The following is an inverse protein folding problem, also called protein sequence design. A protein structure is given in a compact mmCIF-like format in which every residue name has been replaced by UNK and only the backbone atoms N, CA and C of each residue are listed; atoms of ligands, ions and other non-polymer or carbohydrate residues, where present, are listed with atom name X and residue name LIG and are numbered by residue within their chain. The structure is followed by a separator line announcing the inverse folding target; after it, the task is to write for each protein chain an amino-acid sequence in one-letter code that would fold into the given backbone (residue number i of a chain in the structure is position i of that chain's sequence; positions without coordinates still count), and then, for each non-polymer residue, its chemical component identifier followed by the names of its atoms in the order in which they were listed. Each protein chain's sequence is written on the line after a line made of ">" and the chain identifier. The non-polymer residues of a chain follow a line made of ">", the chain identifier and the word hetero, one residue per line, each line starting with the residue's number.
data_IF_062115453076
#
_entry.id   IF_062115453076
#
_cell.length_a   1.000
_cell.length_b   1.000
_cell.length_c   1.000
_cell.angle_alpha   90.00
_cell.angle_beta   90.00
_cell.angle_gamma   90.00
#
_symmetry.space_group_name_H-M   'P 1'
#
loop_
_entity.id
_entity.type
_entity.pdbx_description
1 polymer ?
#
# COMPACT_ATOMS: atom_id res chain seq x y z
N UNK A 1 -5.10 5.44 -3.49
CA UNK A 1 -5.47 4.09 -3.91
C UNK A 1 -6.22 3.67 -5.02
N UNK A 2 -7.42 4.60 -5.88
CA UNK A 2 -7.59 4.74 -6.84
C UNK A 2 -7.22 3.34 -8.04
N UNK A 3 -6.16 3.76 -8.65
CA UNK A 3 -5.24 2.90 -9.36
C UNK A 3 -4.94 1.72 -9.25
N UNK A 4 -4.59 1.33 -7.52
CA UNK A 4 -4.97 -0.30 -7.31
C UNK A 4 -5.71 -1.01 -6.73
N UNK A 5 -7.00 -0.24 -6.78
CA UNK A 5 -8.41 -0.67 -6.53
C UNK A 5 -8.59 -1.20 -7.84
N UNK A 6 -8.54 -0.52 -9.15
CA UNK A 6 -8.68 -1.05 -10.55
C UNK A 6 -8.32 -2.12 -10.60
N UNK A 7 -6.89 -2.10 -10.63
CA UNK A 7 -6.05 -3.65 -10.48
C UNK A 7 -6.09 -4.59 -9.96
N UNK A 8 -6.84 -4.41 -8.74
CA UNK A 8 -7.39 -5.42 -8.16
C UNK A 8 -8.92 -6.03 -8.85
N UNK A 9 -9.78 -4.56 -9.15
CA UNK A 9 -10.98 -5.08 -9.38
C UNK A 9 -10.65 -5.77 -10.91
N UNK A 10 -9.69 -5.80 -12.00
CA UNK A 10 -10.09 -5.74 -13.31
C UNK A 10 -9.17 -7.50 -13.66
N UNK A 11 -8.45 -7.59 -12.13
CA UNK A 11 -8.10 -9.21 -11.51
C UNK A 11 -9.21 -9.88 -10.85
N UNK A 12 -10.52 -9.46 -10.51
CA UNK A 12 -11.37 -10.47 -9.82
C UNK A 12 -11.07 -10.26 -8.14
N UNK A 13 -10.37 -9.70 -8.24
CA UNK A 13 -9.30 -9.61 -6.55
C UNK A 13 -9.93 -7.77 -5.93
N UNK A 14 -11.32 -7.50 -6.17
CA UNK A 14 -11.77 -6.36 -5.42
C UNK A 14 -12.19 -6.66 -4.25
N UNK A 15 -12.89 -7.62 -3.81
CA UNK A 15 -12.65 -8.21 -2.03
C UNK A 15 -11.46 -8.08 -1.36
N UNK A 16 -10.71 -8.72 -2.03
CA UNK A 16 -9.50 -8.79 -0.94
C UNK A 16 -8.41 -7.32 -1.10
N UNK A 17 -8.82 -6.35 -2.32
CA UNK A 17 -8.63 -4.83 -2.03
C UNK A 17 -9.32 -4.36 -0.95
N UNK A 18 -10.72 -4.92 -0.69
CA UNK A 18 -11.63 -4.02 0.03
C UNK A 18 -11.46 -4.21 2.15
N UNK A 19 -11.19 -5.61 1.99
CA UNK A 19 -10.38 -6.09 2.98
C UNK A 19 -9.16 -5.29 3.93
N UNK A 20 -8.01 -5.63 2.93
CA UNK A 20 -6.65 -5.20 2.98
C UNK A 20 -6.33 -3.61 2.76
N UNK A 21 -7.09 -2.76 2.25
CA UNK A 21 -6.47 -1.65 1.92
C UNK A 21 -6.26 -0.54 3.12
N UNK A 22 -7.37 -1.13 3.95
CA UNK A 22 -7.23 -0.08 5.34
C UNK A 22 -5.67 -0.32 5.85
N UNK A 23 -4.80 -1.55 5.64
CA UNK A 23 -3.81 -1.87 6.76
C UNK A 23 -2.35 -1.93 5.50
N UNK A 24 -2.52 -1.05 4.54
CA UNK A 24 -1.65 -0.71 3.75
C UNK A 24 -0.74 -0.15 4.48
N UNK A 25 -0.87 1.18 5.24
CA UNK A 25 -0.09 2.08 5.85
C UNK A 25 0.00 1.60 7.16
N UNK A 26 -0.19 0.80 7.83
CA UNK A 26 0.04 0.11 9.08
C UNK A 26 0.92 -0.27 9.23
N UNK A 27 2.08 -0.25 11.00
CA UNK A 27 2.64 -1.05 10.57
C UNK A 27 2.48 -2.77 10.88
N UNK A 28 3.62 -3.53 10.91
CA UNK A 28 3.74 -4.92 11.16
C UNK A 28 2.86 -5.02 12.07
N UNK A 29 2.87 -4.50 13.36
CA UNK A 29 2.85 -4.99 14.63
C UNK A 29 1.26 -4.51 14.93
N UNK A 30 0.74 -3.67 14.31
CA UNK A 30 -0.69 -3.43 14.42
C UNK A 30 -1.59 -4.19 13.67
N UNK A 31 -1.58 -5.06 12.26
CA UNK A 31 -2.19 -5.57 12.13
C UNK A 31 -2.22 -7.08 12.46
N UNK A 32 -3.68 -7.71 13.02
CA UNK A 32 -3.82 -8.33 13.31
C UNK A 32 -4.23 -9.72 12.28
N UNK A 33 -3.20 -10.36 11.89
CA UNK A 33 -3.61 -11.70 10.94
C UNK A 33 -4.31 -12.51 11.06
N UNK A 34 -4.70 -13.05 12.55
CA UNK A 34 -5.29 -13.93 12.66
C UNK A 34 -6.29 -13.60 12.05
N UNK A 35 -6.84 -12.58 12.42
CA UNK A 35 -8.72 -11.71 12.45
C UNK A 35 -8.63 -11.59 10.62
N UNK A 36 -7.96 -11.12 10.00
CA UNK A 36 -7.85 -10.86 8.29
C UNK A 36 -7.78 -12.57 7.95
N UNK A 37 -6.93 -13.46 8.83
CA UNK A 37 -7.20 -14.96 7.97
C UNK A 37 -8.39 -15.50 8.31
N UNK A 38 -8.94 -15.15 9.47
CA UNK A 38 -10.93 -15.74 9.77
C UNK A 38 -11.69 -14.87 8.88
N UNK A 39 -11.36 -13.44 8.45
CA UNK A 39 -12.55 -12.84 7.66
C UNK A 39 -12.51 -13.36 5.87
N UNK A 40 -10.77 -13.29 5.61
CA UNK A 40 -10.56 -13.70 4.32
C UNK A 40 -10.81 -15.18 4.24
N UNK A 41 -11.28 -16.07 5.22
CA UNK A 41 -10.97 -17.82 5.17
C UNK A 41 -9.92 -17.93 4.24
N UNK A 42 -8.48 -17.36 4.35
CA UNK A 42 -7.21 -17.16 4.08
C UNK A 42 -6.21 -17.94 5.38
N UNK A 43 -5.46 -18.76 4.70
CA UNK A 43 -3.96 -19.02 5.77
C UNK A 43 -3.33 -17.84 5.81
N UNK A 44 -3.39 -17.01 6.97
CA UNK A 44 -2.37 -16.23 7.85
C UNK A 44 -1.06 -15.96 6.90
N UNK A 45 -0.43 -16.99 6.07
CA UNK A 45 0.70 -16.71 5.12
C UNK A 45 0.05 -16.63 4.01
N UNK A 46 -0.79 -16.46 3.53
CA UNK A 46 -1.21 -16.18 2.84
C UNK A 46 -1.58 -14.45 2.42
N UNK A 47 -2.19 -14.18 3.52
CA UNK A 47 -2.89 -13.08 3.76
C UNK A 47 -1.33 -12.11 4.01
N UNK A 48 -0.52 -12.73 5.00
CA UNK A 48 0.68 -11.91 4.95
C UNK A 48 0.98 -11.60 3.85
N UNK A 49 1.55 -12.47 2.24
CA UNK A 49 1.62 -12.74 1.15
C UNK A 49 1.52 -11.54 0.38
N UNK A 50 -0.38 -11.71 0.53
CA UNK A 50 -1.11 -10.51 -0.12
C UNK A 50 -0.88 -9.08 0.05
N UNK A 51 -0.68 -9.16 1.54
CA UNK A 51 -0.42 -7.72 2.34
C UNK A 51 0.54 -7.02 1.43
N UNK A 52 1.76 -8.09 1.72
CA UNK A 52 2.95 -7.39 0.94
C UNK A 52 3.07 -7.14 -0.45
N UNK A 53 2.27 -7.81 -1.04
CA UNK A 53 2.09 -7.73 -2.35
C UNK A 53 1.75 -6.40 -2.81
N UNK A 54 0.69 -6.50 -2.31
CA UNK A 54 -0.63 -4.68 -2.29
C UNK A 54 0.79 -3.62 -1.72
N UNK A 55 1.27 -3.79 -0.53
CA UNK A 55 2.00 -2.40 -0.78
C UNK A 55 3.38 -2.41 -1.37
N UNK A 56 4.15 -3.38 -1.69
CA UNK A 56 4.85 -3.21 -2.55
C UNK A 56 4.16 -2.07 -3.77
N UNK A 57 3.04 -3.08 -4.40
CA UNK A 57 2.40 -2.19 -5.88
C UNK A 57 2.28 -1.03 -5.72
N UNK A 58 1.59 -0.45 -4.18
CA UNK A 58 1.06 0.52 -3.63
C UNK A 58 2.65 1.43 -3.77
N UNK A 59 3.57 1.09 -2.93
CA UNK A 59 4.96 1.76 -3.47
C UNK A 59 5.25 2.45 -4.26
N UNK A 60 4.99 1.22 -5.51
CA UNK A 60 5.15 1.22 -7.12
C UNK A 60 4.53 2.50 -7.70
N UNK A 61 3.27 2.38 -7.45
CA UNK A 61 2.61 3.41 -7.87
C UNK A 61 2.55 4.70 -6.82
N UNK A 62 2.98 5.04 -6.00
CA UNK A 62 3.52 6.04 -5.27
C UNK A 62 4.43 6.74 -6.36
N UNK A 63 5.89 5.90 -6.21
CA UNK A 63 6.77 6.21 -6.93
C UNK A 63 6.54 6.49 -8.08
N UNK A 64 5.65 6.58 -9.38
CA UNK A 64 4.94 6.28 -10.15
C UNK A 64 4.77 7.80 -10.77
N UNK A 65 4.26 8.07 -9.69
CA UNK A 65 3.28 9.39 -9.65
C UNK A 65 4.08 10.90 -9.63
N UNK A 66 5.16 10.24 -8.29
CA UNK A 66 6.21 11.52 -8.02
C UNK A 66 7.29 11.40 -9.03
N UNK A 67 7.29 10.44 -9.86
CA UNK A 67 8.27 10.69 -11.25
C UNK A 67 7.37 11.10 -11.79
N UNK A 68 6.36 11.72 -12.17
CA UNK A 68 5.73 12.18 -13.24
C UNK A 68 5.79 13.54 -12.58
N UNK A 69 6.26 14.18 -11.36
CA UNK A 69 6.64 15.34 -10.58
C UNK A 69 8.00 16.29 -10.81
N UNK A 70 8.88 14.95 -10.34
CA UNK A 70 10.17 15.58 -10.46
C UNK A 70 10.82 15.77 -11.74
N UNK A 71 12.20 16.71 -11.89
CA UNK A 71 12.37 17.08 -12.98
C UNK A 71 13.54 15.94 -13.57
N UNK A 72 14.36 15.36 -12.48
CA UNK A 72 15.07 14.41 -12.61
C UNK A 72 14.29 12.79 -11.98
N UNK A 73 14.27 11.40 -12.63
CA UNK A 73 13.59 10.27 -12.06
C UNK A 73 14.72 10.13 -10.70
N UNK A 74 15.71 10.63 -11.19
CA UNK A 74 16.64 9.91 -9.82
C UNK A 74 16.23 10.80 -8.50
N UNK A 75 15.31 11.67 -8.20
CA UNK A 75 15.08 12.29 -6.92
C UNK A 75 13.76 11.86 -6.45
N UNK A 76 13.49 11.18 -7.09
CA UNK A 76 11.75 10.10 -6.56
C UNK A 76 12.09 9.69 -5.27
N UNK A 77 13.15 9.06 -5.07
CA UNK A 77 12.99 8.67 -3.42
C UNK A 77 13.66 9.50 -2.28
N UNK A 78 14.05 10.68 -2.77
CA UNK A 78 14.58 11.53 -2.19
C UNK A 78 13.18 12.90 -1.86
N UNK A 79 11.96 13.03 -3.02
CA UNK A 79 10.91 13.86 -3.08
C UNK A 79 10.22 13.03 -2.14
N UNK A 80 10.13 11.65 -2.18
CA UNK A 80 9.30 11.00 -1.29
C UNK A 80 9.64 10.81 0.21
N UNK A 81 11.53 10.72 0.42
CA UNK A 81 11.34 10.69 1.94
C UNK A 81 11.01 12.41 2.47
N UNK A 82 11.23 13.24 1.89
CA UNK A 82 10.71 15.24 1.96
C UNK A 82 9.40 15.13 2.10
N UNK A 83 8.76 14.92 1.40
CA UNK A 83 6.97 14.52 1.48
C UNK A 83 7.13 13.98 2.58
N UNK A 84 7.27 12.68 3.02
CA UNK A 84 6.55 12.31 4.75
C UNK A 84 7.25 12.44 5.29
N UNK A 85 8.64 13.16 5.42
CA UNK A 85 8.88 13.95 6.64
C UNK A 85 8.07 15.33 6.78
N UNK A 86 7.76 15.81 6.26
CA UNK A 86 6.95 17.24 6.12
C UNK A 86 5.41 16.73 6.82
N UNK A 87 4.86 15.51 5.92
CA UNK A 87 3.80 15.24 6.65
C UNK A 87 3.33 14.71 7.94
N UNK A 88 4.51 14.15 8.54
CA UNK A 88 5.07 13.59 9.71
C UNK A 88 4.96 14.58 10.48
N UNK A 89 5.89 15.88 10.25
CA UNK A 89 6.12 16.93 10.74
C UNK A 89 4.22 17.55 10.88
N UNK A 90 3.79 17.94 9.86
CA UNK A 90 3.06 18.81 9.54
C UNK A 90 1.57 18.64 10.11
N UNK A 91 1.38 17.65 11.57
CA UNK A 91 0.41 17.68 12.12
C UNK A 91 0.42 18.30 13.19
N UNK A 92 0.07 19.45 13.43
CA UNK A 92 -0.18 20.65 14.28
C UNK A 92 -1.69 21.28 13.78
#
# INVERSE_FOLDING_TARGET
>A
FQRLREECESKGKLWLFQALSSHLTDERDEVSYAKLSAELGMAETAVKKQLHNMRQRYRSLLRDEVSQTVEDPADVDDEIRYLCALLATGTE
#
